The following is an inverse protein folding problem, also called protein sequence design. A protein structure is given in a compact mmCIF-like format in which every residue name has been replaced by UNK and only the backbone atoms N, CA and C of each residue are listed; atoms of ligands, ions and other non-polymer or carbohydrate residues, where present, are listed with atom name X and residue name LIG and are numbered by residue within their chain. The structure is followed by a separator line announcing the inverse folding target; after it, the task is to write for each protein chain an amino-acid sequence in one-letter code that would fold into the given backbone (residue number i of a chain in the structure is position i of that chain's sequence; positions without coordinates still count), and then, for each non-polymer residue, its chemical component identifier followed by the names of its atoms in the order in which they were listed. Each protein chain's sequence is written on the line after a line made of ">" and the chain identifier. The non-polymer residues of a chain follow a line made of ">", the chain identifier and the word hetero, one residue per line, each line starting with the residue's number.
data_IF_292223190232
#
_entry.id   IF_292223190232
#
_cell.length_a   1.000
_cell.length_b   1.000
_cell.length_c   1.000
_cell.angle_alpha   90.00
_cell.angle_beta   90.00
_cell.angle_gamma   90.00
#
_symmetry.space_group_name_H-M   'P 1'
#
loop_
_entity.id
_entity.type
_entity.pdbx_description
1 polymer ?
#
# COMPACT_ATOMS: atom_id res chain seq x y z
N UNK A 1 0.82 -25.89 -9.32
CA UNK A 1 0.88 -25.58 -7.76
C UNK A 1 1.60 -24.75 -7.54
N UNK A 2 1.41 -23.39 -7.11
CA UNK A 2 2.84 -22.34 -7.25
C UNK A 2 3.44 -22.72 -6.19
N UNK A 3 4.41 -22.35 -5.96
CA UNK A 3 5.48 -23.00 -5.08
C UNK A 3 6.92 -21.66 -5.14
N UNK A 4 7.26 -21.53 -3.94
CA UNK A 4 8.33 -20.32 -3.22
C UNK A 4 9.23 -20.09 -4.73
N UNK A 5 9.44 -21.14 -4.89
CA UNK A 5 10.39 -20.84 -6.39
C UNK A 5 10.10 -20.49 -7.50
N UNK A 6 9.00 -20.23 -7.33
CA UNK A 6 8.37 -19.65 -8.74
C UNK A 6 7.89 -18.01 -7.91
N UNK A 7 8.17 -17.82 -7.21
CA UNK A 7 7.90 -16.34 -7.08
C UNK A 7 8.87 -15.45 -8.07
N UNK A 8 8.59 -14.43 -8.67
CA UNK A 8 9.11 -13.33 -9.47
C UNK A 8 10.90 -12.79 -8.81
N UNK A 9 11.60 -12.71 -9.73
CA UNK A 9 12.90 -12.06 -8.94
C UNK A 9 12.80 -10.89 -8.76
N UNK A 10 12.36 -10.59 -10.04
CA UNK A 10 11.71 -8.47 -9.64
C UNK A 10 11.73 -8.07 -8.09
N UNK A 11 12.26 -7.30 -8.08
CA UNK A 11 11.94 -6.58 -6.74
C UNK A 11 11.16 -4.88 -6.71
N UNK A 12 10.38 -4.75 -6.19
CA UNK A 12 9.60 -3.66 -6.09
C UNK A 12 10.06 -2.66 -4.60
N UNK A 13 10.37 -3.62 -3.76
CA UNK A 13 10.76 -3.07 -2.60
C UNK A 13 11.92 -2.98 -2.35
N UNK A 14 12.99 -1.96 -2.56
CA UNK A 14 14.22 -2.09 -2.90
C UNK A 14 14.87 -2.15 -1.46
N UNK A 15 16.49 -2.42 -1.65
CA UNK A 15 17.31 -2.51 -0.33
C UNK A 15 17.12 -0.45 0.19
N UNK A 16 17.28 -0.08 1.40
CA UNK A 16 17.96 1.05 1.73
C UNK A 16 16.20 1.94 2.65
N UNK A 17 16.00 0.82 3.29
CA UNK A 17 14.79 1.56 4.12
C UNK A 17 14.94 1.71 5.67
N UNK A 18 13.88 2.35 5.95
CA UNK A 18 14.10 2.52 7.33
C UNK A 18 13.09 1.66 8.47
N UNK A 19 12.77 0.66 8.04
CA UNK A 19 12.08 -0.02 9.06
C UNK A 19 13.33 -0.74 9.77
N UNK A 20 12.85 -1.41 11.17
CA UNK A 20 13.20 -1.84 12.24
C UNK A 20 13.71 -2.96 11.51
N UNK A 21 14.75 -3.62 12.24
CA UNK A 21 15.43 -5.27 11.85
C UNK A 21 14.41 -6.25 11.78
N UNK A 22 14.28 -7.15 10.97
CA UNK A 22 13.24 -8.08 10.86
C UNK A 22 11.50 -8.01 10.68
N UNK A 23 11.19 -6.63 10.33
CA UNK A 23 10.14 -5.63 9.98
C UNK A 23 9.11 -6.44 9.38
N UNK A 24 8.30 -7.23 10.09
CA UNK A 24 7.28 -8.01 8.70
C UNK A 24 6.33 -7.44 7.54
N UNK A 25 6.13 -5.72 7.97
CA UNK A 25 5.04 -4.71 7.10
C UNK A 25 6.13 -5.07 5.86
N UNK A 26 7.28 -5.02 5.66
CA UNK A 26 8.15 -4.51 4.37
C UNK A 26 8.34 -6.05 3.81
N UNK A 27 8.16 -7.36 4.31
CA UNK A 27 8.61 -8.66 4.01
C UNK A 27 7.08 -8.63 3.03
N UNK A 28 5.87 -8.35 4.02
CA UNK A 28 4.28 -8.43 3.24
C UNK A 28 4.46 -7.66 2.07
N UNK A 29 4.67 -6.53 2.52
CA UNK A 29 5.02 -5.06 0.91
C UNK A 29 5.55 -5.75 -0.30
N UNK A 30 6.34 -6.10 0.22
CA UNK A 30 7.73 -7.21 -0.90
C UNK A 30 6.69 -8.18 -1.56
N UNK A 31 6.30 -8.73 -0.80
CA UNK A 31 5.66 -10.12 -1.41
C UNK A 31 4.54 -9.80 -1.98
N UNK A 32 4.06 -8.61 -1.76
CA UNK A 32 2.86 -7.83 -2.38
C UNK A 32 3.05 -7.51 -3.88
N UNK A 33 3.92 -6.71 -4.02
CA UNK A 33 4.03 -5.69 -5.04
C UNK A 33 4.93 -6.80 -6.14
N UNK A 34 5.45 -7.98 -5.47
CA UNK A 34 6.09 -9.12 -6.41
C UNK A 34 4.78 -9.45 -7.16
N UNK A 35 3.54 -10.14 -6.06
CA UNK A 35 2.75 -10.41 -6.84
C UNK A 35 1.74 -9.62 -7.76
N UNK A 36 1.68 -8.33 -7.29
CA UNK A 36 1.29 -7.57 -8.68
C UNK A 36 2.06 -6.65 -9.17
N UNK A 37 3.36 -6.84 -9.38
CA UNK A 37 4.28 -6.28 -10.45
C UNK A 37 4.17 -4.82 -10.98
N UNK A 38 4.88 -4.44 -11.56
CA UNK A 38 5.41 -2.91 -12.11
C UNK A 38 3.98 -1.95 -12.24
N UNK A 39 2.66 -2.51 -12.57
CA UNK A 39 2.16 -2.25 -13.07
C UNK A 39 0.91 -1.44 -11.94
N UNK A 40 1.27 -0.95 -10.67
CA UNK A 40 0.70 -0.85 -9.37
C UNK A 40 0.82 0.27 -9.13
N UNK A 41 -0.04 1.15 -8.63
CA UNK A 41 0.16 2.55 -8.25
C UNK A 41 -0.73 2.26 -6.72
N UNK A 42 0.43 2.79 -5.10
CA UNK A 42 0.17 2.30 -3.99
C UNK A 42 0.09 3.52 -3.35
N UNK A 43 -1.36 3.52 -2.50
CA UNK A 43 -1.46 5.06 -1.93
C UNK A 43 -1.48 4.63 -0.25
N UNK A 44 -1.06 5.13 0.54
CA UNK A 44 -0.33 4.82 2.04
C UNK A 44 -0.52 5.44 2.55
N UNK A 45 -1.43 5.85 3.82
CA UNK A 45 -1.80 6.70 4.45
C UNK A 45 -0.88 6.68 5.63
N UNK A 46 -0.40 7.91 6.36
CA UNK A 46 0.18 8.29 8.05
C UNK A 46 0.55 6.68 8.41
N UNK A 47 1.67 6.41 8.69
CA UNK A 47 1.46 5.20 9.61
C UNK A 47 3.09 4.21 9.41
N UNK A 48 3.40 3.54 9.83
CA UNK A 48 4.69 2.67 9.54
C UNK A 48 5.33 3.39 7.90
N UNK A 49 4.65 2.26 7.32
CA UNK A 49 4.61 2.29 5.79
C UNK A 49 4.98 3.53 5.53
N UNK A 50 4.26 4.32 6.01
CA UNK A 50 4.81 5.86 5.11
C UNK A 50 6.66 6.22 5.54
N UNK A 51 6.49 5.96 6.94
CA UNK A 51 7.89 6.60 7.58
C UNK A 51 9.16 5.41 7.07
N UNK A 52 9.06 4.39 6.85
CA UNK A 52 9.80 3.58 6.26
C UNK A 52 10.00 3.25 5.52
N UNK A 53 9.54 4.01 4.53
CA UNK A 53 9.79 4.36 2.45
C UNK A 53 11.24 4.52 2.33
N UNK A 54 12.14 5.39 3.13
CA UNK A 54 13.08 5.38 3.28
C UNK A 54 13.63 7.07 3.83
N UNK A 55 14.80 7.33 4.11
CA UNK A 55 15.23 8.88 4.40
C UNK A 55 14.73 9.56 3.43
N UNK A 56 14.18 10.61 3.52
CA UNK A 56 13.79 11.76 2.64
C UNK A 56 15.13 12.41 1.88
N UNK A 57 15.71 12.64 0.64
CA UNK A 57 14.15 12.52 -0.43
C UNK A 57 14.42 11.17 -1.17
N UNK A 58 14.49 9.95 -0.05
CA UNK A 58 14.89 8.83 -1.25
C UNK A 58 13.60 8.10 -0.65
N UNK A 59 13.20 7.08 -1.63
CA UNK A 59 12.12 6.04 -1.35
C UNK A 59 12.48 4.59 -1.70
N UNK A 60 12.58 3.54 -1.25
CA UNK A 60 13.00 2.20 -1.25
C UNK A 60 11.81 1.59 -2.16
N UNK A 61 10.30 2.47 -2.29
CA UNK A 61 9.43 1.68 -3.40
C UNK A 61 9.63 2.31 -4.51
N UNK A 62 9.87 1.00 -5.50
CA UNK A 62 10.04 1.14 -6.84
C UNK A 62 8.85 1.46 -7.66
N UNK A 63 7.42 1.39 -6.70
CA UNK A 63 5.86 1.92 -7.66
C UNK A 63 5.75 3.33 -7.33
N UNK A 64 5.23 4.30 -7.98
CA UNK A 64 4.10 4.98 -7.83
C UNK A 64 3.93 5.12 -7.10
N UNK A 65 3.88 5.98 -5.63
CA UNK A 65 3.56 5.53 -4.41
C UNK A 65 3.09 7.35 -3.65
N UNK A 66 1.80 7.22 -3.49
CA UNK A 66 0.82 8.53 -2.65
C UNK A 66 0.77 8.42 -1.23
N UNK A 67 1.42 9.38 -0.58
CA UNK A 67 1.58 9.23 0.62
C UNK A 67 0.32 10.04 0.61
N UNK A 68 -1.03 9.75 1.64
CA UNK A 68 -1.88 10.76 2.22
C UNK A 68 -2.38 10.76 3.48
N UNK A 69 -3.48 11.11 4.03
CA UNK A 69 -3.97 11.73 5.37
C UNK A 69 -3.59 9.95 5.94
N UNK A 70 -4.19 10.25 7.16
CA UNK A 70 -4.42 8.84 8.20
C UNK A 70 -5.54 8.74 7.57
N UNK A 71 -6.83 9.40 7.63
CA UNK A 71 -8.61 8.71 7.53
C UNK A 71 -8.46 8.60 6.16
N UNK A 72 -7.61 8.76 5.21
CA UNK A 72 -7.87 9.08 3.26
C UNK A 72 -7.79 7.75 2.88
N UNK A 73 -7.05 6.69 2.91
CA UNK A 73 -6.01 5.20 2.15
C UNK A 73 -7.51 4.86 0.88
N UNK A 74 -8.73 4.97 1.84
CA UNK A 74 -9.44 4.08 0.50
C UNK A 74 -10.32 5.21 -0.42
N UNK A 75 -10.24 6.35 0.27
CA UNK A 75 -10.51 7.74 -0.43
C UNK A 75 -9.56 7.76 -1.62
N UNK A 76 -8.46 8.13 -1.48
CA UNK A 76 -7.75 8.37 -1.79
C UNK A 76 -7.65 7.42 -3.42
N UNK A 77 -7.49 5.71 -2.96
CA UNK A 77 -7.56 4.63 -3.74
C UNK A 77 -9.13 4.61 -4.94
N UNK A 78 -10.00 5.10 -4.46
CA UNK A 78 -11.21 5.62 -5.21
C UNK A 78 -10.79 6.51 -6.03
N UNK A 79 -10.39 7.50 -5.46
CA UNK A 79 -9.60 9.05 -6.85
C UNK A 79 -8.64 8.36 -7.68
N UNK A 80 -7.94 7.67 -7.73
CA UNK A 80 -6.68 7.13 -8.61
C UNK A 80 -7.21 6.35 -9.31
N UNK A 81 -8.22 5.35 -8.79
CA UNK A 81 -8.96 4.46 -9.45
C UNK A 81 -9.60 5.08 -10.62
N UNK A 82 -10.24 5.97 -10.42
CA UNK A 82 -11.46 7.00 -11.17
C UNK A 82 -10.83 7.73 -12.11
N UNK A 83 -9.46 8.40 -11.81
CA UNK A 83 -8.43 8.60 -12.32
C UNK A 83 -7.70 8.32 -13.65
N UNK A 84 -7.63 6.77 -13.25
CA UNK A 84 -7.06 6.04 -14.40
C UNK A 84 -8.34 5.35 -15.40
N UNK A 85 -9.13 4.59 -15.12
CA UNK A 85 -10.76 4.58 -15.56
C UNK A 85 -10.87 5.77 -16.69
N UNK A 86 -11.05 7.10 -16.38
CA UNK A 86 -10.93 8.34 -17.40
C UNK A 86 -10.17 8.32 -18.26
N UNK A 87 -8.88 7.95 -17.73
CA UNK A 87 -7.62 7.64 -18.77
C UNK A 87 -7.62 6.58 -19.84
N UNK A 88 -8.58 5.81 -19.45
CA UNK A 88 -8.46 4.53 -20.58
C UNK A 88 -7.11 3.24 -19.73
N UNK A 89 -6.86 3.74 -18.80
CA UNK A 89 -5.45 3.06 -18.02
C UNK A 89 -6.07 2.00 -17.11
N UNK A 90 -6.97 0.81 -17.29
CA UNK A 90 -8.08 -0.05 -16.66
C UNK A 90 -6.81 -1.48 -16.45
N UNK A 91 -5.79 -1.35 -16.96
CA UNK A 91 -4.49 -2.22 -16.89
C UNK A 91 -3.71 -2.09 -15.43
N UNK A 92 -3.86 -0.80 -15.06
CA UNK A 92 -3.20 -0.59 -13.61
C UNK A 92 -3.82 -1.04 -12.51
N UNK A 93 -3.11 -1.73 -11.65
CA UNK A 93 -3.35 -1.92 -10.29
C UNK A 93 -3.43 -0.61 -9.17
N UNK A 94 -4.58 -0.54 -8.42
CA UNK A 94 -5.13 0.36 -6.85
C UNK A 94 -4.69 -0.62 -5.94
N UNK A 95 -3.45 -0.09 -5.36
CA UNK A 95 -3.20 -0.49 -3.82
C UNK A 95 -3.64 0.57 -2.95
N UNK A 96 -4.79 0.17 -1.96
CA UNK A 96 -4.13 0.87 -0.83
C UNK A 96 -3.86 0.12 0.49
N UNK A 97 -3.10 0.75 1.03
CA UNK A 97 -1.98 -0.36 2.20
C UNK A 97 -2.13 0.73 3.67
N UNK A 98 -2.78 -0.02 4.25
CA UNK A 98 -3.33 0.78 5.45
C UNK A 98 -2.98 -0.36 6.80
N UNK A 99 -2.47 0.12 7.60
CA UNK A 99 -2.45 -0.90 8.57
C UNK A 99 -3.62 -0.79 9.76
N UNK A 100 -3.43 -1.38 10.77
CA UNK A 100 -4.83 -1.64 11.61
C UNK A 100 -5.28 -0.61 12.31
N UNK A 101 -4.79 0.92 12.98
CA UNK A 101 -4.86 1.36 12.97
C UNK A 101 -6.16 2.75 11.74
N UNK A 102 -5.36 2.59 10.60
CA UNK A 102 -6.08 3.11 9.23
C UNK A 102 -6.93 2.28 8.62
N UNK A 103 -7.31 1.36 9.70
CA UNK A 103 -8.48 -0.07 8.64
C UNK A 103 -9.69 0.00 9.84
N UNK A 104 -9.54 -0.01 10.52
CA UNK A 104 -10.30 -0.28 12.03
C UNK A 104 -10.85 0.33 12.38
N UNK A 105 -10.21 1.65 13.07
CA UNK A 105 -10.41 3.32 13.21
C UNK A 105 -10.58 4.26 12.69
N UNK A 106 -9.50 5.17 12.39
CA UNK A 106 -10.03 6.76 11.41
C UNK A 106 -10.24 6.20 10.52
N UNK A 107 -9.58 5.66 9.49
CA UNK A 107 -9.99 5.31 8.25
C UNK A 107 -11.11 4.65 7.77
N UNK A 108 -12.28 3.68 8.93
CA UNK A 108 -12.84 3.07 8.56
C UNK A 108 -14.28 3.60 7.50
N UNK A 109 -14.06 5.15 8.13
CA UNK A 109 -15.43 5.56 7.35
C UNK A 109 -14.86 5.34 5.87
N UNK A 110 -13.58 5.77 5.07
CA UNK A 110 -13.22 6.06 3.87
C UNK A 110 -13.55 4.49 3.34
N UNK A 111 -12.85 3.73 4.17
CA UNK A 111 -13.38 2.63 3.57
C UNK A 111 -14.52 2.05 3.25
N UNK A 112 -15.40 2.04 4.01
CA UNK A 112 -16.98 1.67 3.71
C UNK A 112 -17.54 2.38 2.89
N UNK A 113 -16.94 3.64 2.61
CA UNK A 113 -17.57 4.55 1.53
C UNK A 113 -17.22 4.17 0.39
N UNK A 114 -15.47 3.29 0.06
CA UNK A 114 -15.21 3.15 -1.15
C UNK A 114 -15.32 1.90 -2.07
N UNK A 115 -15.97 0.55 -0.36
CA UNK A 115 -17.08 -0.83 -0.66
C UNK A 115 -18.13 -0.33 -1.12
N UNK A 116 -19.13 0.46 -0.44
CA UNK A 116 -20.11 1.22 -1.01
C UNK A 116 -20.32 1.31 -2.61
N UNK A 117 -19.07 2.32 -3.38
CA UNK A 117 -18.79 2.57 -4.41
C UNK A 117 -18.92 1.50 -5.40
N UNK A 118 -18.29 0.29 -4.85
CA UNK A 118 -17.80 -0.60 -5.69
C UNK A 118 -16.51 -0.29 -6.60
N UNK A 119 -15.52 0.38 -5.44
CA UNK A 119 -14.51 0.87 -6.37
C UNK A 119 -13.59 -0.50 -7.02
N UNK A 120 -12.76 -0.29 -7.92
CA UNK A 120 -12.10 -1.37 -8.33
C UNK A 120 -10.27 -1.33 -7.36
N UNK A 121 -10.37 -1.81 -6.38
CA UNK A 121 -8.77 -1.21 -5.94
C UNK A 121 -8.97 -2.78 -4.64
N UNK A 122 -7.57 -2.82 -4.75
CA UNK A 122 -7.27 -3.95 -3.53
C UNK A 122 -6.92 -2.94 -2.09
N UNK A 123 -7.27 -3.57 -0.99
CA UNK A 123 -6.85 -2.95 0.34
C UNK A 123 -6.69 -4.05 0.73
N UNK A 124 -5.40 -3.44 1.62
CA UNK A 124 -4.60 -4.22 2.20
C UNK A 124 -4.44 -3.68 4.04
N UNK A 125 -5.03 -4.48 4.93
CA UNK A 125 -5.12 -4.33 5.87
C UNK A 125 -3.76 -4.83 6.60
N UNK A 126 -2.20 -4.09 6.99
CA UNK A 126 -1.20 -5.15 7.28
C UNK A 126 -1.76 -4.96 9.09
N UNK A 127 -2.28 -5.93 9.55
CA UNK A 127 -2.30 -5.82 10.97
C UNK A 127 -1.18 -5.71 11.89
N UNK A 128 -0.22 -5.22 12.60
CA UNK A 128 0.41 -5.08 13.79
C UNK A 128 -0.62 -4.96 14.67
N UNK A 129 -1.17 -4.67 15.44
CA UNK A 129 -2.26 -4.57 16.40
C UNK A 129 -1.81 -3.54 17.75
N UNK A 130 -1.31 -2.29 16.62
CA UNK A 130 -0.91 -1.49 17.73
C UNK A 130 -1.07 -0.32 16.72
N UNK A 131 -0.84 1.23 17.49
CA UNK A 131 -0.27 2.60 16.57
C UNK A 131 0.90 2.57 16.73
N UNK A 132 1.93 1.35 15.96
CA UNK A 132 3.44 1.38 16.05
C UNK A 132 4.36 2.69 15.64
N UNK A 133 3.63 3.35 14.78
CA UNK A 133 4.52 4.51 14.30
C UNK A 133 4.64 5.50 15.55
N UNK A 134 3.81 6.09 16.39
CA UNK A 134 3.14 6.45 17.43
C UNK A 134 4.22 6.60 18.57
N UNK A 135 5.06 5.53 18.80
CA UNK A 135 4.94 4.90 20.47
C UNK A 135 4.00 3.60 20.48
#
# INVERSE_FOLDING_TARGET
>A
MVSIKDLPENEYVLEGNAACPGCPITIALRTMLKALGKDTIITVPASCSAVIQSLYPKTSFAVPTLNIAFEAAAASASGIEAALHAQGKDDITVLAWAGDGGSYDIGLQALSGALERGTNFIYVCYNNQMYSNTG
#
